data_IF_222264656124
#
_entry.id   IF_222264656124
#
_cell.length_a   1.000
_cell.length_b   1.000
_cell.length_c   1.000
_cell.angle_alpha   90.00
_cell.angle_beta   90.00
_cell.angle_gamma   90.00
#
_symmetry.space_group_name_H-M   'P 1'
#
loop_
_entity.id
_entity.type
_entity.pdbx_description
1 polymer ?
#
# COMPACT_ATOMS: atom_id res chain seq x y z
N UNK A 1 -28.57 14.06 7.06
CA UNK A 1 -28.32 15.57 6.66
C UNK A 1 -27.73 15.93 6.84
N UNK A 2 -25.92 16.20 6.42
CA UNK A 2 -25.14 16.84 6.53
C UNK A 2 -25.06 18.30 6.08
N UNK A 3 -25.80 18.64 5.12
CA UNK A 3 -25.96 19.92 3.84
C UNK A 3 -27.27 20.39 4.49
N UNK A 4 -26.92 22.11 4.76
CA UNK A 4 -28.15 22.96 4.59
C UNK A 4 -29.47 22.84 3.49
N UNK A 5 -30.55 22.52 3.86
CA UNK A 5 -31.74 22.63 3.09
C UNK A 5 -32.68 23.15 3.74
N UNK A 6 -33.40 24.09 3.06
CA UNK A 6 -34.06 25.07 3.43
C UNK A 6 -35.42 24.06 3.86
N UNK A 7 -35.62 23.05 3.69
CA UNK A 7 -36.78 22.52 3.53
C UNK A 7 -37.05 22.30 4.94
N UNK A 8 -35.54 21.82 5.22
CA UNK A 8 -35.91 20.82 6.69
C UNK A 8 -34.07 21.12 7.78
N UNK A 9 -34.15 22.69 7.34
CA UNK A 9 -32.73 22.85 8.23
C UNK A 9 -33.48 23.70 8.76
N UNK A 10 -33.32 23.82 10.10
CA UNK A 10 -33.57 25.21 11.35
C UNK A 10 -32.50 26.68 10.95
N UNK A 11 -31.54 26.36 11.10
CA UNK A 11 -30.49 27.55 10.69
C UNK A 11 -29.19 26.72 10.13
N UNK A 12 -29.08 27.90 9.23
CA UNK A 12 -27.64 27.77 8.70
C UNK A 12 -26.42 28.01 9.62
N UNK A 13 -25.24 27.49 9.67
CA UNK A 13 -24.46 27.88 10.75
C UNK A 13 -22.84 28.00 10.43
N UNK A 14 -21.86 28.10 10.89
CA UNK A 14 -20.20 28.22 10.85
C UNK A 14 -19.93 27.05 11.35
N UNK A 15 -18.47 27.06 11.24
CA UNK A 15 -18.34 25.62 12.82
C UNK A 15 -18.00 26.12 14.21
N UNK A 16 -18.00 27.03 14.57
CA UNK A 16 -18.40 27.91 15.61
C UNK A 16 -19.36 27.92 16.46
N UNK A 17 -20.57 28.73 15.71
CA UNK A 17 -21.71 28.48 16.11
C UNK A 17 -22.64 27.02 16.11
N UNK A 18 -21.93 26.39 14.94
CA UNK A 18 -22.26 24.93 15.19
C UNK A 18 -21.48 24.04 16.94
N UNK A 19 -20.20 24.13 16.72
CA UNK A 19 -19.69 23.05 18.59
C UNK A 19 -20.41 24.44 19.24
N UNK A 20 -20.42 25.34 19.54
CA UNK A 20 -21.24 26.33 20.69
C UNK A 20 -22.89 25.38 20.74
N UNK A 21 -23.42 25.14 19.87
CA UNK A 21 -24.70 24.45 19.52
C UNK A 21 -24.68 23.18 20.28
N UNK A 22 -23.68 21.91 20.17
CA UNK A 22 -23.27 20.78 20.29
C UNK A 22 -23.16 21.05 21.87
N UNK A 23 -21.98 21.63 22.12
CA UNK A 23 -21.89 22.37 23.93
C UNK A 23 -23.14 22.44 24.61
N UNK A 24 -23.84 23.24 23.90
CA UNK A 24 -25.51 23.78 24.98
C UNK A 24 -25.93 22.64 24.94
N UNK A 25 -25.90 20.87 24.18
CA UNK A 25 -26.69 20.05 24.42
C UNK A 25 -26.25 18.86 24.95
N UNK A 26 -24.84 19.45 25.38
CA UNK A 26 -24.08 17.78 25.60
C UNK A 26 -24.96 17.49 27.19
N UNK A 27 -25.39 16.21 27.20
CA UNK A 27 -26.22 15.79 28.57
C UNK A 27 -27.08 15.54 28.15
N UNK A 28 -28.04 16.02 27.15
CA UNK A 28 -29.35 16.01 26.30
C UNK A 28 -29.83 15.08 25.96
N UNK A 29 -30.99 14.74 25.61
CA UNK A 29 -31.32 13.74 24.52
C UNK A 29 -32.39 14.13 23.83
N UNK A 30 -32.11 13.73 22.21
CA UNK A 30 -32.72 14.36 20.98
C UNK A 30 -34.32 14.31 21.50
N UNK A 31 -34.70 15.32 21.37
CA UNK A 31 -36.59 15.39 21.39
C UNK A 31 -37.15 15.17 20.03
N UNK A 32 -36.79 15.44 18.72
CA UNK A 32 -37.05 14.92 17.38
C UNK A 32 -36.91 13.62 17.05
N UNK A 33 -35.85 13.67 17.23
CA UNK A 33 -34.83 11.73 16.64
C UNK A 33 -35.04 11.15 17.61
N UNK A 34 -35.69 9.81 17.77
CA UNK A 34 -35.06 8.61 18.63
C UNK A 34 -33.77 8.87 18.95
N UNK A 35 -34.36 8.56 20.57
CA UNK A 35 -32.56 8.61 21.21
C UNK A 35 -32.49 6.78 21.35
N UNK A 36 -30.71 6.82 20.39
CA UNK A 36 -30.50 5.35 20.41
C UNK A 36 -29.76 5.15 22.04
N UNK A 37 -30.16 3.93 22.66
CA UNK A 37 -29.33 3.35 23.58
C UNK A 37 -28.38 2.34 23.43
N UNK A 38 -27.58 2.17 23.44
CA UNK A 38 -26.75 0.74 22.89
C UNK A 38 -26.90 -0.42 24.35
N UNK A 39 -27.13 -1.23 24.80
CA UNK A 39 -26.81 -2.32 25.42
C UNK A 39 -25.52 -2.62 25.34
N UNK A 40 -25.05 -3.06 26.24
CA UNK A 40 -23.15 -3.28 26.88
C UNK A 40 -23.43 -4.69 26.44
N UNK A 41 -22.81 -4.94 24.97
CA UNK A 41 -22.51 -6.03 24.78
C UNK A 41 -21.90 -6.78 25.87
N UNK A 42 -22.02 -8.34 25.89
CA UNK A 42 -21.38 -8.81 26.73
C UNK A 42 -19.96 -9.35 26.08
N UNK A 43 -18.73 -8.60 26.62
CA UNK A 43 -17.03 -9.41 26.82
C UNK A 43 -17.42 -10.02 25.66
N UNK A 44 -16.78 -10.39 24.06
CA UNK A 44 -16.33 -11.58 23.74
C UNK A 44 -15.53 -12.31 24.70
N UNK A 45 -15.75 -13.48 24.78
CA UNK A 45 -14.66 -14.15 25.84
C UNK A 45 -13.07 -14.00 24.06
N UNK A 46 -12.03 -13.68 25.51
CA UNK A 46 -10.60 -13.70 24.78
C UNK A 46 -10.79 -14.71 23.67
N UNK A 47 -10.17 -14.28 21.80
CA UNK A 47 -10.49 -15.77 21.40
C UNK A 47 -9.41 -16.73 21.47
N UNK A 48 -9.77 -17.99 21.71
CA UNK A 48 -8.80 -19.34 22.48
C UNK A 48 -7.78 -19.35 20.87
N UNK A 49 -6.45 -18.70 21.55
CA UNK A 49 -5.25 -18.85 19.98
C UNK A 49 -5.51 -20.12 18.63
N UNK A 50 -6.32 -19.19 17.81
CA UNK A 50 -6.41 -19.96 16.62
C UNK A 50 -5.53 -20.95 16.37
N UNK A 51 -6.26 -22.49 15.77
CA UNK A 51 -5.13 -24.26 15.58
C UNK A 51 -4.43 -23.56 14.83
N UNK A 52 -3.36 -23.79 15.06
CA UNK A 52 -1.78 -23.84 14.24
C UNK A 52 -2.13 -24.07 12.84
N UNK A 53 -2.31 -23.08 11.89
CA UNK A 53 -2.37 -23.33 10.41
C UNK A 53 -1.09 -24.56 9.70
N UNK A 54 -1.88 -25.07 8.88
CA UNK A 54 -0.79 -25.92 8.05
C UNK A 54 -0.04 -24.99 7.69
N UNK A 55 1.23 -26.06 8.11
CA UNK A 55 2.17 -25.56 6.78
C UNK A 55 2.33 -25.35 5.40
N UNK A 56 2.48 -24.38 5.10
CA UNK A 56 2.35 -24.10 3.29
C UNK A 56 3.70 -24.10 3.15
N UNK A 57 3.43 -24.49 1.24
CA UNK A 57 4.92 -24.47 0.79
C UNK A 57 5.36 -22.46 0.80
N UNK A 58 6.30 -21.99 1.05
CA UNK A 58 6.60 -20.60 1.32
C UNK A 58 7.74 -20.57 -0.11
N UNK A 59 7.48 -19.96 -0.98
CA UNK A 59 8.81 -19.96 -1.73
C UNK A 59 8.80 -18.20 -2.15
N UNK A 60 10.42 -17.94 -1.95
CA UNK A 60 10.75 -16.41 -2.56
C UNK A 60 10.68 -16.08 -3.87
N UNK A 61 9.93 -15.65 -4.06
CA UNK A 61 10.05 -15.23 -6.12
C UNK A 61 10.80 -14.04 -6.68
N UNK A 62 10.77 -12.74 -5.63
CA UNK A 62 11.34 -11.13 -5.79
C UNK A 62 11.53 -10.73 -4.63
N UNK A 63 11.60 -9.24 -5.11
CA UNK A 63 11.86 -8.51 -3.89
C UNK A 63 11.22 -7.51 -4.72
N UNK A 64 10.60 -6.31 -3.89
CA UNK A 64 10.01 -4.61 -3.81
C UNK A 64 11.42 -4.29 -3.52
N UNK A 65 11.78 -3.62 -4.32
CA UNK A 65 12.99 -2.25 -3.75
C UNK A 65 12.40 -1.16 -3.51
N UNK A 66 12.54 -0.34 -2.68
CA UNK A 66 11.78 0.81 -2.94
C UNK A 66 12.98 1.76 -2.72
N UNK A 67 13.04 3.23 -3.22
CA UNK A 67 13.87 3.79 -3.26
C UNK A 67 13.43 5.36 -3.66
N UNK A 68 13.83 6.32 -2.51
CA UNK A 68 14.30 8.00 -3.09
C UNK A 68 14.93 8.64 -4.17
N UNK A 69 14.47 9.07 -4.72
CA UNK A 69 15.34 8.90 -6.57
C UNK A 69 14.21 10.15 -6.91
N UNK A 70 14.55 11.39 -7.62
CA UNK A 70 14.52 12.76 -7.89
C UNK A 70 15.43 12.92 -9.21
N UNK A 71 16.32 12.02 -9.79
CA UNK A 71 17.21 12.92 -11.04
C UNK A 71 16.31 12.67 -12.18
N UNK A 72 15.33 12.36 -12.61
CA UNK A 72 14.32 11.98 -13.70
C UNK A 72 13.06 11.21 -14.06
N UNK A 73 13.01 10.87 -15.12
CA UNK A 73 11.29 10.46 -15.26
C UNK A 73 11.32 8.45 -15.00
N UNK A 74 10.31 7.97 -14.95
CA UNK A 74 10.37 6.76 -14.57
C UNK A 74 10.89 5.91 -15.95
N UNK A 75 11.15 6.11 -17.12
CA UNK A 75 11.88 5.47 -18.06
C UNK A 75 13.24 5.82 -17.46
N UNK A 76 13.79 6.92 -17.41
CA UNK A 76 15.38 6.90 -16.94
C UNK A 76 15.54 6.28 -15.88
N UNK A 77 14.73 5.70 -14.57
CA UNK A 77 15.03 5.18 -13.36
C UNK A 77 14.60 3.73 -14.13
N UNK A 78 14.05 3.34 -14.80
CA UNK A 78 13.64 1.77 -15.64
C UNK A 78 14.73 1.18 -16.52
N UNK A 79 15.51 2.17 -17.05
CA UNK A 79 16.53 2.12 -18.24
C UNK A 79 17.75 1.52 -17.18
N UNK A 80 17.74 2.62 -16.12
CA UNK A 80 18.95 1.82 -15.07
C UNK A 80 19.02 1.04 -14.68
N UNK A 81 17.67 0.87 -14.04
CA UNK A 81 17.53 -0.55 -13.31
C UNK A 81 17.53 -1.79 -14.07
N UNK A 82 16.97 -1.69 -14.62
CA UNK A 82 16.94 -2.39 -15.83
C UNK A 82 18.56 -3.56 -15.80
N UNK A 83 18.95 -2.86 -16.25
CA UNK A 83 20.61 -2.90 -16.05
C UNK A 83 21.45 -3.51 -14.73
N UNK A 84 20.45 -3.52 -13.72
CA UNK A 84 21.09 -3.85 -12.93
C UNK A 84 20.62 -5.67 -12.22
N UNK A 85 19.53 -6.14 -13.35
CA UNK A 85 19.05 -7.60 -13.82
C UNK A 85 20.28 -8.07 -13.72
N UNK A 86 19.96 -9.07 -13.53
CA UNK A 86 21.42 -10.36 -13.50
C UNK A 86 20.86 -11.32 -12.44
N UNK A 87 21.91 -12.42 -12.34
CA UNK A 87 22.01 -13.45 -11.30
C UNK A 87 20.32 -14.61 -11.12
N UNK A 88 19.38 -14.61 -11.98
CA UNK A 88 18.31 -15.28 -11.96
C UNK A 88 17.04 -14.44 -11.28
N UNK A 89 17.05 -12.78 -11.00
CA UNK A 89 16.14 -11.61 -10.77
C UNK A 89 16.45 -10.70 -12.17
N UNK A 90 15.29 -10.10 -12.18
CA UNK A 90 15.08 -9.46 -13.38
C UNK A 90 13.81 -8.15 -12.90
N UNK A 91 14.16 -6.84 -13.13
CA UNK A 91 13.59 -5.56 -13.13
C UNK A 91 12.29 -6.16 -14.18
N UNK A 92 11.18 -6.13 -13.58
CA UNK A 92 9.55 -6.20 -14.13
C UNK A 92 8.60 -5.51 -14.26
N UNK A 93 8.35 -4.54 -13.07
CA UNK A 93 7.40 -3.01 -13.52
C UNK A 93 8.45 -2.06 -12.36
N UNK A 94 8.05 -0.66 -12.30
CA UNK A 94 8.11 0.09 -11.59
C UNK A 94 6.48 0.74 -11.39
N UNK A 95 6.56 1.05 -10.03
CA UNK A 95 5.29 2.09 -9.95
C UNK A 95 5.56 3.00 -8.76
N UNK A 96 4.81 4.29 -9.05
CA UNK A 96 4.78 5.39 -8.42
C UNK A 96 3.52 5.49 -7.40
N UNK A 97 3.17 5.49 -6.42
CA UNK A 97 2.00 5.63 -5.72
C UNK A 97 0.87 4.83 -6.02
N UNK A 98 1.34 3.45 -6.28
CA UNK A 98 0.40 2.32 -6.52
C UNK A 98 -0.09 2.69 -7.85
N UNK A 99 0.85 3.18 -9.41
CA UNK A 99 0.34 3.30 -10.35
C UNK A 99 1.67 2.51 -10.94
N UNK A 100 1.63 1.63 -12.20
CA UNK A 100 2.44 1.40 -12.85
C UNK A 100 2.89 2.22 -13.68
N UNK A 101 4.47 2.52 -13.54
CA UNK A 101 4.63 3.52 -14.82
C UNK A 101 5.56 3.23 -15.42
N UNK A 102 6.47 2.19 -15.56
CA UNK A 102 7.01 1.19 -16.43
C UNK A 102 6.93 0.10 -16.50
N UNK A 103 7.44 -0.82 -17.28
CA UNK A 103 7.39 -0.15 -18.50
C UNK A 103 6.11 0.00 -19.15
N UNK A 104 6.24 0.91 -20.39
CA UNK A 104 4.66 1.71 -20.84
C UNK A 104 3.51 2.53 -20.25
N UNK A 105 4.39 3.56 -19.01
CA UNK A 105 3.72 4.28 -18.25
C UNK A 105 2.92 5.73 -19.04
N UNK A 106 2.37 5.87 -18.35
CA UNK A 106 1.52 7.25 -19.19
C UNK A 106 2.47 8.32 -18.49
N UNK A 107 2.97 9.35 -19.52
CA UNK A 107 4.01 10.59 -18.78
C UNK A 107 3.08 11.66 -18.84
N UNK A 108 1.75 11.78 -18.45
CA UNK A 108 0.84 12.52 -17.36
C UNK A 108 0.76 11.62 -15.60
N UNK A 109 1.37 10.87 -15.69
CA UNK A 109 1.05 10.34 -14.14
C UNK A 109 2.19 11.40 -14.02
N UNK A 110 1.82 11.71 -12.45
CA UNK A 110 2.08 12.71 -11.42
C UNK A 110 2.61 11.84 -10.32
N UNK A 111 4.23 11.68 -10.65
CA UNK A 111 5.31 10.77 -9.47
C UNK A 111 5.78 11.56 -8.34
N UNK A 112 5.92 11.06 -7.80
CA UNK A 112 6.69 11.46 -6.16
C UNK A 112 8.30 10.92 -6.34
N UNK A 113 8.81 11.40 -5.53
CA UNK A 113 10.08 10.84 -5.50
C UNK A 113 10.40 9.10 -4.66
N UNK A 114 9.31 8.53 -4.00
CA UNK A 114 8.92 7.44 -3.60
C UNK A 114 8.91 6.12 -4.56
N UNK A 115 9.41 5.19 -4.87
CA UNK A 115 9.45 4.90 -6.36
C UNK A 115 9.28 3.11 -5.67
N UNK A 116 8.65 2.51 -6.09
CA UNK A 116 8.70 0.60 -6.05
C UNK A 116 9.25 0.01 -7.31
N UNK A 117 10.21 -0.70 -7.38
CA UNK A 117 10.83 -0.95 -8.31
C UNK A 117 10.93 -2.38 -8.30
N UNK A 118 10.13 -3.44 -8.44
CA UNK A 118 9.53 -5.03 -8.47
C UNK A 118 10.96 -5.72 -9.67
N UNK A 119 11.64 -6.48 -8.52
CA UNK A 119 12.19 -7.44 -8.96
C UNK A 119 11.40 -8.86 -8.96
N UNK A 120 11.78 -9.49 -9.82
CA UNK A 120 10.88 -11.21 -10.21
C UNK A 120 12.22 -11.85 -10.42
N UNK A 121 11.85 -13.51 -10.28
CA UNK A 121 12.55 -14.43 -10.74
C UNK A 121 12.69 -13.94 -12.68
N UNK A 122 13.68 -14.33 -12.99
CA UNK A 122 13.91 -14.35 -14.73
C UNK A 122 13.13 -15.36 -15.49
N UNK A 123 13.33 -16.26 -14.61
CA UNK A 123 12.51 -17.67 -15.03
C UNK A 123 11.10 -17.72 -14.47
N UNK A 124 9.90 -17.61 -15.04
CA UNK A 124 8.62 -18.40 -14.53
C UNK A 124 8.43 -18.72 -13.06
N UNK A 125 7.53 -18.13 -12.08
CA UNK A 125 7.01 -19.03 -11.03
C UNK A 125 8.12 -20.03 -10.59
N UNK A 126 10.05 -19.42 -10.54
CA UNK A 126 10.96 -19.87 -9.94
C UNK A 126 11.46 -18.96 -8.80
N UNK A 127 11.68 -20.06 -7.68
CA UNK A 127 12.61 -19.65 -6.39
C UNK A 127 13.62 -18.84 -6.70
N UNK A 128 13.78 -17.47 -5.89
CA UNK A 128 15.18 -16.79 -6.04
C UNK A 128 15.62 -17.14 -4.57
N UNK A 129 16.72 -17.16 -3.90
CA UNK A 129 17.70 -17.15 -2.80
C UNK A 129 17.83 -15.84 -2.47
N UNK A 130 17.54 -15.76 -0.98
CA UNK A 130 18.48 -14.52 -0.36
C UNK A 130 19.61 -14.19 -1.01
N UNK A 131 20.76 -14.91 -1.23
CA UNK A 131 21.74 -14.10 -1.75
C UNK A 131 21.12 -13.63 -3.03
N UNK A 132 20.67 -14.18 -4.14
CA UNK A 132 20.24 -13.58 -4.92
C UNK A 132 19.92 -11.71 -4.94
N UNK A 133 18.99 -11.76 -3.86
CA UNK A 133 18.39 -10.57 -3.28
C UNK A 133 19.36 -9.98 -2.96
N UNK A 134 20.37 -10.24 -1.76
CA UNK A 134 21.53 -9.15 -1.60
C UNK A 134 22.21 -8.86 -2.92
N UNK A 135 22.52 -9.43 -3.63
CA UNK A 135 23.49 -9.65 -4.65
C UNK A 135 22.88 -8.39 -5.35
N UNK A 136 21.38 -8.03 -5.99
CA UNK A 136 20.76 -7.17 -6.26
C UNK A 136 20.87 -5.66 -5.45
N UNK A 137 20.64 -6.11 -4.36
CA UNK A 137 20.62 -4.52 -3.07
C UNK A 137 21.89 -4.12 -3.21
N UNK A 138 23.34 -5.19 -3.61
CA UNK A 138 24.96 -4.10 -3.62
C UNK A 138 24.62 -3.79 -5.10
N UNK A 139 24.29 -4.47 -6.23
CA UNK A 139 24.28 -3.92 -7.45
C UNK A 139 23.41 -2.32 -7.25
N UNK A 140 22.77 -2.39 -6.80
CA UNK A 140 21.55 -1.11 -6.58
C UNK A 140 22.55 -0.33 -5.82
N UNK A 141 23.05 -0.50 -4.65
CA UNK A 141 23.98 0.19 -4.14
C UNK A 141 25.33 1.17 -4.54
N UNK A 142 25.80 -0.18 -5.36
CA UNK A 142 27.04 0.31 -6.23
C UNK A 142 26.39 1.51 -6.81
N UNK A 143 25.71 1.42 -7.89
CA UNK A 143 25.13 1.76 -8.77
C UNK A 143 24.93 3.88 -7.93
N UNK A 144 24.75 3.60 -6.86
CA UNK A 144 24.18 5.17 -6.11
C UNK A 144 22.41 5.58 -6.06
N UNK A 145 22.15 4.09 -6.16
CA UNK A 145 20.74 4.55 -5.86
C UNK A 145 20.22 3.84 -4.25
N UNK A 146 19.49 4.95 -3.41
CA UNK A 146 19.53 5.11 -2.15
C UNK A 146 18.26 3.77 -1.98
N UNK A 147 18.37 2.99 -1.77
CA UNK A 147 17.10 1.88 -1.34
C UNK A 147 16.35 2.48 0.10
N UNK A 148 15.27 2.63 0.43
CA UNK A 148 15.09 3.30 1.58
C UNK A 148 14.14 2.28 2.26
N UNK A 149 13.89 1.09 1.32
CA UNK A 149 13.10 0.15 2.01
C UNK A 149 12.71 -1.39 0.79
N UNK A 150 12.60 -2.73 1.86
CA UNK A 150 12.83 -3.66 0.89
C UNK A 150 11.34 -4.76 1.23
N UNK A 151 10.91 -5.48 0.23
CA UNK A 151 9.55 -5.93 0.80
C UNK A 151 9.54 -7.48 -0.07
N UNK A 152 10.29 -8.34 0.67
CA UNK A 152 10.25 -9.61 -0.10
C UNK A 152 9.19 -10.34 -0.62
N UNK A 153 8.72 -11.15 -2.14
CA UNK A 153 7.81 -11.40 -2.81
C UNK A 153 7.78 -12.96 -2.45
N UNK A 154 6.66 -13.55 -2.22
CA UNK A 154 6.52 -14.70 -1.85
C UNK A 154 5.34 -15.64 -2.35
N UNK A 155 5.27 -16.65 -2.92
CA UNK A 155 4.42 -17.51 -3.51
C UNK A 155 3.89 -18.63 -2.10
N UNK A 156 2.59 -18.76 -1.80
CA UNK A 156 2.30 -19.44 -0.25
C UNK A 156 0.85 -20.55 -1.62
N UNK A 157 1.62 -22.04 -1.62
CA UNK A 157 1.42 -23.58 -2.09
C UNK A 157 1.15 -22.67 -3.79
N UNK A 158 1.99 -21.88 -4.65
CA UNK A 158 1.72 -21.64 -5.88
C UNK A 158 1.11 -20.56 -5.66
N UNK A 159 0.44 -20.09 -4.84
CA UNK A 159 -0.23 -18.98 -5.45
C UNK A 159 0.37 -17.39 -4.75
N UNK A 160 -0.03 -16.22 -5.43
CA UNK A 160 0.89 -15.27 -5.42
C UNK A 160 0.93 -14.80 -4.19
N UNK A 161 1.60 -14.36 -3.39
CA UNK A 161 1.06 -13.96 -1.58
C UNK A 161 1.18 -12.29 -1.55
N UNK A 162 0.97 -11.58 -2.83
CA UNK A 162 1.68 -10.02 -3.43
C UNK A 162 0.56 -9.85 -4.55
N UNK A 163 0.33 -8.50 -3.95
CA UNK A 163 -0.74 -7.90 -5.26
C UNK A 163 -0.21 -7.49 -6.71
N UNK A 164 -1.10 -7.18 -7.68
CA UNK A 164 -0.35 -6.52 -8.69
C UNK A 164 -1.09 -4.87 -8.50
N UNK A 165 0.07 -4.19 -9.19
CA UNK A 165 -0.39 -2.83 -9.35
C UNK A 165 -1.74 -2.16 -10.75
N UNK A 166 -2.21 -1.34 -10.39
CA UNK A 166 -2.98 -0.56 -11.56
C UNK A 166 -2.34 -0.74 -12.81
N UNK A 167 -2.88 -1.61 -13.57
CA UNK A 167 -1.80 -1.80 -15.01
C UNK A 167 -1.12 -2.85 -14.99
N UNK A 168 -0.71 -3.52 -13.77
CA UNK A 168 -0.11 -4.73 -14.34
C UNK A 168 -1.02 -5.75 -14.71
#
# INVERSE_FOLDING_TARGET
YDIFDQSVSKQKVGTKEFAEAVVARLGQKPAILKAVSYQKSPSAPAATASTARPSVQKDLVGVDVFLDWTKGTANDLGDSLNKLSGEGVKLTMISNRGVKVWPDGHAETFCSDHWRCRFLSDKDNSKVSHQQLISLLSRVADSGFDFIKTENLYNFDGERGFSLDQGE
#
